data_IF_702486683682
#
_entry.id   IF_702486683682
#
_cell.length_a   1.000
_cell.length_b   1.000
_cell.length_c   1.000
_cell.angle_alpha   90.00
_cell.angle_beta   90.00
_cell.angle_gamma   90.00
#
_symmetry.space_group_name_H-M   'P 1'
#
loop_
_entity.id
_entity.type
_entity.pdbx_description
1 polymer ?
#
# COMPACT_ATOMS: atom_id res chain seq x y z
N UNK A 1 -16.02 0.60 40.22
CA UNK A 1 -15.83 -0.59 39.16
C UNK A 1 -15.83 -0.04 37.67
N UNK A 2 -15.69 1.05 36.95
CA UNK A 2 -15.84 1.86 36.27
C UNK A 2 -14.43 1.95 35.49
N UNK A 3 -13.12 1.75 36.70
CA UNK A 3 -11.94 2.33 35.86
C UNK A 3 -11.22 1.45 34.87
N UNK A 4 -11.25 -0.27 34.69
CA UNK A 4 -11.02 -0.94 33.91
C UNK A 4 -11.58 -0.45 32.53
N UNK A 5 -12.85 -0.39 32.50
CA UNK A 5 -13.50 -0.04 31.37
C UNK A 5 -13.06 1.18 30.72
N UNK A 6 -12.83 1.92 31.69
CA UNK A 6 -12.52 3.81 31.01
C UNK A 6 -11.11 3.43 30.47
N UNK A 7 -10.16 2.64 31.32
CA UNK A 7 -8.81 2.67 30.68
C UNK A 7 -9.16 2.06 29.54
N UNK A 8 -9.64 0.95 29.01
CA UNK A 8 -9.48 0.53 27.62
C UNK A 8 -10.21 1.47 26.85
N UNK A 9 -11.57 2.05 26.73
CA UNK A 9 -12.05 3.50 26.21
C UNK A 9 -10.91 3.97 25.58
N UNK A 10 -10.17 5.18 26.86
CA UNK A 10 -9.02 5.93 26.21
C UNK A 10 -7.95 5.42 25.24
N UNK A 11 -7.60 3.64 25.51
CA UNK A 11 -6.53 3.20 24.97
C UNK A 11 -7.37 3.21 23.21
N UNK A 12 -8.73 2.55 22.73
CA UNK A 12 -8.83 2.52 21.95
C UNK A 12 -9.04 3.69 21.29
N UNK A 13 -9.49 5.11 21.68
CA UNK A 13 -9.66 6.04 21.45
C UNK A 13 -8.15 6.61 21.12
N UNK A 14 -7.14 6.89 21.48
CA UNK A 14 -5.96 7.19 21.31
C UNK A 14 -5.59 6.56 19.66
N UNK A 15 -5.49 4.97 19.49
CA UNK A 15 -5.49 3.95 18.67
C UNK A 15 -6.16 4.47 17.24
N UNK A 16 -7.81 4.52 17.50
CA UNK A 16 -8.21 4.75 16.43
C UNK A 16 -8.53 6.57 15.94
N UNK A 17 -8.27 7.65 16.85
CA UNK A 17 -7.96 8.99 16.52
C UNK A 17 -7.49 9.22 15.05
N UNK A 18 -7.85 9.40 14.25
CA UNK A 18 -7.19 9.69 13.03
C UNK A 18 -6.36 10.37 13.33
N UNK A 19 -4.72 10.78 13.14
CA UNK A 19 -3.99 12.15 12.84
C UNK A 19 -4.51 13.13 12.38
N UNK A 20 -4.64 14.35 13.08
CA UNK A 20 -5.32 15.86 12.12
C UNK A 20 -4.23 16.09 11.00
N UNK A 21 -4.50 15.21 9.96
CA UNK A 21 -3.79 15.31 8.97
C UNK A 21 -3.42 16.76 8.34
N UNK A 22 -3.34 17.33 8.85
CA UNK A 22 -3.21 18.92 8.64
C UNK A 22 -1.46 19.50 8.47
N UNK A 23 -0.68 18.54 7.89
CA UNK A 23 0.74 18.31 7.69
C UNK A 23 1.24 19.12 6.54
N UNK A 24 0.07 19.05 5.89
CA UNK A 24 0.77 18.38 4.19
C UNK A 24 -0.87 19.71 3.26
N UNK A 25 -1.38 21.05 4.30
CA UNK A 25 -1.94 21.85 3.19
C UNK A 25 -1.28 23.20 3.71
N UNK A 26 -0.24 23.75 2.73
CA UNK A 26 0.14 25.48 3.06
C UNK A 26 1.30 25.27 2.65
N UNK A 27 2.11 24.64 1.72
CA UNK A 27 3.01 24.74 0.50
C UNK A 27 2.50 25.56 -0.80
N UNK A 28 1.69 26.46 -0.90
CA UNK A 28 1.71 27.13 -2.57
C UNK A 28 3.22 27.68 -2.70
N UNK A 29 3.30 27.26 -3.94
CA UNK A 29 4.65 27.51 -4.77
C UNK A 29 4.10 28.83 -5.48
N UNK A 30 4.57 29.62 -4.91
CA UNK A 30 4.02 31.00 -6.28
C UNK A 30 4.77 30.92 -7.38
N UNK A 31 4.53 30.40 -8.22
CA UNK A 31 5.00 30.58 -9.84
C UNK A 31 5.18 31.92 -10.02
N UNK A 32 6.40 32.34 -10.30
CA UNK A 32 6.73 33.56 -10.37
C UNK A 32 6.32 33.80 -12.36
N UNK A 33 6.06 35.00 -12.71
CA UNK A 33 5.82 35.05 -13.90
C UNK A 33 7.24 34.79 -14.47
N UNK A 34 7.89 34.06 -15.46
CA UNK A 34 8.90 34.17 -16.00
C UNK A 34 8.92 35.08 -17.42
N UNK A 35 9.86 36.59 -17.22
CA UNK A 35 9.95 37.55 -18.75
C UNK A 35 10.23 37.10 -20.01
N UNK A 36 9.12 37.11 -20.70
CA UNK A 36 8.88 37.05 -21.88
C UNK A 36 10.51 37.14 -23.06
N UNK A 37 11.26 36.61 -22.98
CA UNK A 37 11.84 37.15 -24.12
C UNK A 37 12.97 35.53 -24.31
N UNK A 38 12.54 34.93 -25.56
CA UNK A 38 13.29 33.92 -26.19
C UNK A 38 13.04 34.20 -27.55
N UNK A 39 14.28 34.40 -28.49
CA UNK A 39 14.54 34.43 -29.31
C UNK A 39 14.03 33.04 -30.31
N UNK A 40 13.50 32.95 -31.15
CA UNK A 40 13.18 32.12 -31.98
C UNK A 40 14.53 31.56 -32.38
N UNK A 41 14.89 30.19 -31.65
CA UNK A 41 15.63 29.12 -31.73
C UNK A 41 14.83 28.07 -32.12
N UNK A 42 15.28 26.99 -33.86
CA UNK A 42 14.57 25.88 -33.91
C UNK A 42 14.77 25.10 -32.92
N UNK A 43 13.53 24.66 -32.07
CA UNK A 43 13.41 23.46 -31.37
C UNK A 43 14.15 22.15 -31.72
N UNK A 44 15.74 22.45 -31.10
CA UNK A 44 16.59 20.94 -31.12
C UNK A 44 15.28 19.78 -30.62
N UNK A 45 15.36 18.49 -31.27
CA UNK A 45 14.01 17.71 -31.04
C UNK A 45 14.51 17.23 -29.36
N UNK A 46 13.61 16.82 -28.71
CA UNK A 46 13.57 16.56 -27.47
C UNK A 46 13.73 14.85 -27.60
N UNK A 47 14.51 14.53 -26.29
CA UNK A 47 14.50 12.98 -26.16
C UNK A 47 13.39 12.47 -25.61
N UNK A 48 13.15 11.47 -26.35
CA UNK A 48 11.59 10.90 -26.07
C UNK A 48 11.10 10.84 -24.58
N UNK A 49 10.46 11.34 -23.96
CA UNK A 49 9.63 11.52 -22.66
C UNK A 49 9.65 9.93 -21.86
N UNK A 50 10.45 9.53 -21.60
CA UNK A 50 10.48 8.34 -20.49
C UNK A 50 10.50 8.76 -19.07
N UNK A 51 9.43 8.06 -18.72
CA UNK A 51 8.66 7.97 -17.07
C UNK A 51 9.98 7.72 -16.23
N UNK A 52 10.56 8.49 -14.85
CA UNK A 52 11.15 7.75 -13.90
C UNK A 52 11.38 6.72 -13.76
N UNK A 53 10.15 5.99 -14.02
CA UNK A 53 10.09 4.43 -13.65
C UNK A 53 9.91 3.35 -15.08
N UNK A 54 10.18 4.20 -15.89
CA UNK A 54 10.10 3.68 -17.33
C UNK A 54 11.20 2.16 -17.13
N UNK A 55 10.71 1.09 -16.95
CA UNK A 55 12.04 0.00 -17.57
C UNK A 55 12.30 -0.29 -18.81
N UNK A 56 13.18 0.40 -19.81
CA UNK A 56 13.65 0.52 -20.71
C UNK A 56 14.06 -1.05 -21.67
N UNK A 57 14.37 -1.87 -20.69
CA UNK A 57 14.32 -3.50 -21.02
C UNK A 57 13.08 -4.16 -20.55
N UNK A 58 13.02 -5.03 -21.77
CA UNK A 58 12.16 -6.27 -21.46
C UNK A 58 12.81 -7.01 -20.87
N UNK A 59 11.90 -7.41 -19.43
CA UNK A 59 12.13 -8.03 -18.39
C UNK A 59 11.57 -9.23 -18.78
N UNK A 60 12.17 -10.30 -18.97
CA UNK A 60 11.94 -11.54 -18.97
C UNK A 60 11.74 -12.30 -17.67
N UNK A 61 10.08 -12.51 -17.36
CA UNK A 61 9.89 -13.14 -15.85
C UNK A 61 10.05 -14.37 -16.01
N UNK A 62 10.25 -15.54 -16.91
CA UNK A 62 10.73 -16.23 -16.81
C UNK A 62 12.04 -16.64 -16.21
N UNK A 63 13.09 -16.02 -16.77
CA UNK A 63 14.61 -15.65 -16.50
C UNK A 63 14.30 -15.34 -14.73
N UNK A 64 13.63 -14.30 -14.27
CA UNK A 64 13.61 -14.17 -12.80
C UNK A 64 12.76 -15.20 -11.76
N UNK A 65 13.62 -15.26 -11.19
CA UNK A 65 12.99 -15.91 -9.66
C UNK A 65 11.93 -15.11 -8.97
N UNK A 66 10.74 -15.76 -8.80
CA UNK A 66 9.45 -15.25 -8.46
C UNK A 66 9.76 -15.54 -6.97
N UNK A 67 10.84 -14.84 -6.35
CA UNK A 67 10.16 -15.01 -4.60
C UNK A 67 9.46 -13.84 -4.40
N UNK A 68 8.34 -14.72 -3.60
CA UNK A 68 7.49 -14.65 -3.39
C UNK A 68 7.56 -14.56 -1.10
N UNK A 69 8.05 -13.61 -1.15
CA UNK A 69 7.83 -13.19 0.47
C UNK A 69 6.77 -13.16 0.93
N UNK A 70 5.75 -12.61 0.46
CA UNK A 70 4.24 -12.27 1.00
C UNK A 70 3.80 -13.52 0.80
N UNK A 71 3.92 -14.49 -0.15
CA UNK A 71 3.14 -15.98 0.33
C UNK A 71 3.65 -16.44 1.45
N UNK A 72 5.16 -17.08 1.50
CA UNK A 72 5.54 -17.55 2.60
C UNK A 72 5.27 -17.33 4.34
N UNK A 73 5.00 -15.73 4.11
CA UNK A 73 4.54 -15.20 5.50
C UNK A 73 2.95 -15.48 4.66
N UNK A 74 1.92 -15.77 4.37
CA UNK A 74 0.59 -15.79 3.97
C UNK A 74 0.37 -16.85 4.83
N UNK A 75 0.94 -17.71 4.28
CA UNK A 75 1.03 -19.44 4.50
C UNK A 75 1.19 -19.75 5.95
N UNK A 76 2.33 -18.97 6.59
CA UNK A 76 2.69 -19.07 7.97
C UNK A 76 1.69 -19.10 8.68
N UNK A 77 0.88 -17.74 8.69
CA UNK A 77 0.11 -16.89 9.32
C UNK A 77 -1.40 -17.64 8.87
N UNK A 78 -1.62 -18.60 7.89
CA UNK A 78 -2.56 -19.10 8.00
C UNK A 78 -3.05 -20.07 8.55
N UNK A 79 -1.59 -20.75 8.93
CA UNK A 79 -1.34 -22.12 9.96
C UNK A 79 -1.14 -22.18 11.48
N UNK A 80 -0.76 -20.99 11.28
CA UNK A 80 -0.58 -20.43 12.95
C UNK A 80 -2.61 -20.42 13.32
N UNK A 81 -3.04 -19.33 12.40
CA UNK A 81 -4.43 -19.40 12.82
C UNK A 81 -5.41 -20.50 13.14
N UNK A 82 -5.10 -21.28 11.68
CA UNK A 82 -5.45 -22.51 11.81
C UNK A 82 -5.64 -23.23 13.16
N UNK A 83 -4.10 -23.75 13.94
CA UNK A 83 -3.97 -24.12 14.70
C UNK A 83 -4.65 -23.43 15.84
N UNK A 84 -4.57 -22.15 15.97
CA UNK A 84 -5.48 -21.10 17.31
C UNK A 84 -7.00 -21.55 16.99
N UNK A 85 -7.46 -21.45 16.54
CA UNK A 85 -8.87 -21.95 16.09
C UNK A 85 -8.50 -23.62 16.53
N UNK A 86 -8.28 -24.41 16.43
CA UNK A 86 -7.98 -25.86 16.77
C UNK A 86 -8.02 -26.14 18.05
N UNK A 87 -6.77 -25.56 18.88
CA UNK A 87 -7.08 -25.10 20.84
C UNK A 87 -8.08 -24.36 20.85
N UNK A 88 -8.77 -23.76 20.70
CA UNK A 88 -10.05 -23.43 20.96
C UNK A 88 -11.25 -23.74 20.74
N UNK A 89 -11.24 -25.55 20.03
CA UNK A 89 -12.07 -26.37 19.58
C UNK A 89 -12.68 -25.53 18.61
N UNK A 90 -12.43 -24.89 17.74
CA UNK A 90 -13.44 -24.02 16.58
C UNK A 90 -12.71 -25.21 15.56
N UNK A 91 -13.77 -25.22 14.42
CA UNK A 91 -13.63 -25.86 13.03
C UNK A 91 -12.77 -25.02 12.01
N UNK A 92 -12.08 -24.58 11.11
CA UNK A 92 -11.25 -23.74 10.16
C UNK A 92 -12.22 -23.70 9.10
N UNK A 93 -13.38 -22.08 9.11
CA UNK A 93 -14.07 -22.24 7.79
C UNK A 93 -13.37 -22.76 6.54
N UNK A 94 -14.12 -23.74 5.69
CA UNK A 94 -13.73 -24.00 4.44
C UNK A 94 -13.79 -23.02 3.63
N UNK A 95 -13.58 -23.34 2.42
CA UNK A 95 -13.36 -22.08 1.09
C UNK A 95 -14.61 -21.32 1.32
N UNK A 96 -14.36 -20.04 0.73
CA UNK A 96 -14.94 -18.93 0.85
C UNK A 96 -15.46 -19.04 -0.66
N UNK A 97 -16.98 -18.83 -0.97
CA UNK A 97 -17.00 -18.45 -2.42
C UNK A 97 -17.29 -16.72 -2.37
N UNK A 98 -16.66 -16.02 -3.31
CA UNK A 98 -17.17 -14.62 -3.79
C UNK A 98 -17.58 -14.82 -5.18
N UNK A 99 -18.49 -13.77 -5.64
CA UNK A 99 -18.51 -13.73 -7.03
C UNK A 99 -18.49 -15.31 -7.63
N UNK A 100 -19.11 -16.24 -7.21
CA UNK A 100 -18.90 -18.11 -7.90
C UNK A 100 -17.28 -18.17 -8.44
N UNK A 101 -16.30 -17.38 -7.34
CA UNK A 101 -15.23 -17.92 -7.47
C UNK A 101 -14.63 -18.23 -6.30
N UNK A 102 -14.29 -19.74 -5.80
CA UNK A 102 -13.30 -20.06 -4.91
C UNK A 102 -12.41 -19.21 -4.49
N UNK A 103 -12.12 -18.50 -3.17
CA UNK A 103 -11.61 -17.54 -2.68
C UNK A 103 -10.57 -18.52 -1.62
N UNK A 104 -9.17 -19.21 -1.60
CA UNK A 104 -8.81 -19.50 -0.99
C UNK A 104 -7.65 -18.53 -0.33
#
# INVERSE_FOLDING_TARGET
MLDPIRRIALWLRLLFTPGTGRRRAGVRLVVAPTPADRTETPPTPLPAHRSPYGLDEVFDGASTVAVRPYLAVHEQRLRRRELAMAAMGLDMPGACWIHGVEVA
#
